data_IF_176330455995
#
_entry.id   IF_176330455995
#
_cell.length_a   1.000
_cell.length_b   1.000
_cell.length_c   1.000
_cell.angle_alpha   90.00
_cell.angle_beta   90.00
_cell.angle_gamma   90.00
#
_symmetry.space_group_name_H-M   'P 1'
#
loop_
_entity.id
_entity.type
_entity.pdbx_description
1 polymer ?
#
# COMPACT_ATOMS: atom_id res chain seq x y z
N UNK A 1 2.54 -1.24 7.24
CA UNK A 1 3.64 0.15 6.89
C UNK A 1 3.02 0.92 5.39
N UNK A 2 2.86 0.45 4.81
CA UNK A 2 2.22 0.83 3.32
C UNK A 2 0.82 1.86 3.68
N UNK A 3 -0.57 1.15 4.33
CA UNK A 3 -1.62 1.43 4.92
C UNK A 3 -1.25 2.70 5.58
N UNK A 4 -0.47 2.45 6.44
CA UNK A 4 0.37 3.75 7.51
C UNK A 4 0.55 5.06 6.62
N UNK A 5 1.45 5.03 6.04
CA UNK A 5 2.28 5.99 4.79
C UNK A 5 0.68 7.00 4.21
N UNK A 6 -0.32 5.86 4.00
CA UNK A 6 -1.03 6.53 2.95
C UNK A 6 -1.97 7.35 3.59
N UNK A 7 -2.15 6.90 5.27
CA UNK A 7 -2.86 7.20 6.50
C UNK A 7 -2.60 8.74 6.62
N UNK A 8 -1.21 9.03 6.73
CA UNK A 8 -0.85 9.93 7.16
C UNK A 8 -0.01 11.35 5.45
N UNK A 9 -0.45 10.39 4.72
CA UNK A 9 -0.83 11.25 3.16
C UNK A 9 -1.73 11.66 3.32
N UNK A 10 -3.01 10.96 3.40
CA UNK A 10 -4.89 11.57 3.40
C UNK A 10 -4.80 12.64 4.47
N UNK A 11 -4.50 12.86 5.45
CA UNK A 11 -4.68 13.84 6.79
C UNK A 11 -4.69 15.26 6.12
N UNK A 12 -5.46 16.13 6.58
CA UNK A 12 -5.80 17.11 5.81
C UNK A 12 -4.36 18.40 5.94
N UNK A 13 -4.20 17.77 7.45
CA UNK A 13 -2.19 18.96 7.71
C UNK A 13 -1.15 17.93 6.79
N UNK A 14 -1.44 17.15 5.94
CA UNK A 14 -0.58 16.77 4.93
C UNK A 14 -0.82 16.78 3.73
N UNK A 15 -2.01 16.62 2.97
CA UNK A 15 -2.51 16.48 2.04
C UNK A 15 -4.31 16.89 2.04
N UNK A 16 -4.24 18.05 2.37
CA UNK A 16 -5.95 18.35 2.06
C UNK A 16 -6.86 17.78 0.74
N UNK A 17 -8.24 17.52 1.39
CA UNK A 17 -9.14 16.69 -0.21
C UNK A 17 -9.35 15.48 0.15
N UNK A 18 -8.24 14.64 0.46
CA UNK A 18 -8.09 13.50 0.46
C UNK A 18 -8.19 12.65 1.60
N UNK A 19 -9.70 13.07 1.78
CA UNK A 19 -10.42 11.92 2.71
C UNK A 19 -10.39 10.33 2.78
N UNK A 20 -11.01 10.14 1.25
CA UNK A 20 -11.45 8.64 1.01
C UNK A 20 -10.06 8.10 1.31
N UNK A 21 -8.66 8.69 0.72
CA UNK A 21 -7.21 7.33 1.30
C UNK A 21 -7.04 7.54 2.36
N UNK A 22 -7.24 8.75 3.41
CA UNK A 22 -7.29 8.58 5.01
C UNK A 22 -7.96 6.97 4.97
N UNK A 23 -9.08 7.02 4.98
CA UNK A 23 -10.22 6.54 5.25
C UNK A 23 -10.24 4.86 5.33
N UNK A 24 -10.37 4.37 4.11
CA UNK A 24 -9.80 3.44 3.67
C UNK A 24 -8.26 2.13 3.67
N UNK A 25 -7.36 3.41 3.82
CA UNK A 25 -6.23 2.86 4.43
C UNK A 25 -5.93 2.56 6.30
N UNK A 26 -7.21 3.48 6.51
CA UNK A 26 -6.94 3.53 8.12
C UNK A 26 -8.18 2.17 8.04
N UNK A 27 -8.74 2.18 7.44
CA UNK A 27 -9.45 0.35 7.52
C UNK A 27 -8.80 -0.58 7.40
N UNK A 28 -7.36 -0.39 6.43
CA UNK A 28 -6.12 -1.41 6.19
C UNK A 28 -5.37 -1.71 7.53
N UNK A 29 -5.43 -0.47 7.83
CA UNK A 29 -4.15 -0.38 9.15
C UNK A 29 -5.28 -1.40 10.32
N UNK A 30 -6.75 -1.45 10.34
CA UNK A 30 -7.08 -1.96 11.60
C UNK A 30 -7.04 -3.61 11.18
N UNK A 31 -7.33 -3.92 9.97
CA UNK A 31 -7.44 -5.16 9.18
C UNK A 31 -5.75 -6.08 9.47
N UNK A 32 -4.62 -4.74 9.08
CA UNK A 32 -3.08 -5.73 9.19
C UNK A 32 -3.00 -6.14 11.27
N UNK A 33 -3.46 -4.86 11.48
CA UNK A 33 -3.61 -4.96 13.29
C UNK A 33 -4.08 -6.37 13.67
N UNK A 34 -5.05 -6.32 13.39
CA UNK A 34 -5.97 -7.56 13.39
C UNK A 34 -5.37 -9.25 13.01
N UNK A 35 -4.86 -8.98 11.80
CA UNK A 35 -3.89 -10.13 11.36
C UNK A 35 -2.61 -10.31 11.98
N UNK A 36 -1.98 -9.35 12.18
CA UNK A 36 -0.44 -9.75 13.10
C UNK A 36 -0.92 -10.12 14.67
N UNK A 37 -2.04 -9.60 14.93
CA UNK A 37 -3.01 -10.12 16.61
C UNK A 37 -2.77 -11.54 16.91
N UNK A 38 -3.75 -11.87 15.42
CA UNK A 38 -3.57 -13.44 15.47
C UNK A 38 -2.44 -14.27 14.91
N UNK A 39 -1.19 -13.44 14.33
CA UNK A 39 -0.23 -14.33 14.04
C UNK A 39 0.70 -14.55 15.17
N UNK A 40 0.52 -13.23 15.96
CA UNK A 40 1.41 -12.98 17.23
C UNK A 40 0.73 -14.52 18.48
N UNK A 41 -0.42 -14.73 18.67
CA UNK A 41 -1.31 -15.29 19.30
C UNK A 41 -0.97 -16.62 18.94
N UNK A 42 -0.82 -17.35 17.62
CA UNK A 42 -0.88 -18.55 17.21
C UNK A 42 0.99 -18.84 17.06
N UNK A 43 1.65 -17.84 17.05
CA UNK A 43 2.71 -18.00 16.16
C UNK A 43 3.81 -18.56 17.62
N UNK A 44 5.14 -19.38 17.39
CA UNK A 44 6.10 -19.83 18.08
C UNK A 44 6.65 -18.74 18.84
N UNK A 45 7.55 -18.87 19.88
CA UNK A 45 8.10 -18.43 20.79
C UNK A 45 9.39 -17.35 19.79
N UNK A 46 10.02 -17.81 18.81
CA UNK A 46 11.13 -17.17 18.11
C UNK A 46 9.92 -16.55 16.85
N UNK A 47 8.66 -16.96 16.51
CA UNK A 47 8.65 -15.75 15.78
C UNK A 47 7.66 -15.16 16.09
N UNK A 48 7.29 -14.77 17.29
CA UNK A 48 6.73 -14.06 18.32
C UNK A 48 8.00 -12.56 18.60
N UNK A 49 8.51 -13.03 18.91
CA UNK A 49 10.35 -12.09 19.00
C UNK A 49 10.69 -11.36 17.48
N UNK A 50 10.18 -11.94 16.41
CA UNK A 50 10.97 -11.60 15.36
C UNK A 50 9.91 -10.82 15.15
N UNK A 51 8.38 -10.86 14.88
CA UNK A 51 7.44 -10.12 14.73
C UNK A 51 7.90 -8.75 15.47
N UNK A 52 8.00 -8.51 17.00
CA UNK A 52 7.88 -7.68 17.75
C UNK A 52 9.23 -6.76 17.34
N UNK A 53 10.17 -7.80 16.99
CA UNK A 53 11.28 -6.74 16.16
C UNK A 53 11.04 -5.95 15.22
N UNK A 54 10.40 -6.52 14.19
CA UNK A 54 9.97 -6.16 13.03
C UNK A 54 8.89 -5.05 12.78
N UNK A 55 7.95 -5.01 13.93
CA UNK A 55 7.30 -3.65 14.02
C UNK A 55 7.66 -3.05 14.88
N UNK A 56 8.43 -3.09 15.63
CA UNK A 56 9.32 -2.01 16.62
C UNK A 56 10.15 -0.97 15.83
N UNK A 57 11.36 -2.09 14.99
CA UNK A 57 11.36 -1.40 13.71
C UNK A 57 10.72 0.27 12.50
N UNK A 58 9.49 -0.94 12.63
CA UNK A 58 8.62 -0.50 11.46
C UNK A 58 8.03 0.83 12.32
N UNK A 59 7.48 0.94 13.54
CA UNK A 59 6.99 1.66 14.27
C UNK A 59 8.08 2.89 14.34
N UNK A 60 9.27 3.13 14.58
CA UNK A 60 10.33 3.85 14.75
C UNK A 60 10.35 4.36 13.23
N UNK A 61 10.53 3.84 12.40
CA UNK A 61 11.16 4.60 11.33
C UNK A 61 9.51 5.25 10.73
N UNK A 62 8.56 4.69 10.62
CA UNK A 62 7.50 5.34 10.77
C UNK A 62 7.08 7.00 11.60
N UNK A 63 7.51 6.60 12.84
CA UNK A 63 7.39 7.79 13.81
C UNK A 63 8.55 8.87 13.49
N UNK A 64 10.04 8.50 12.78
CA UNK A 64 10.90 9.56 12.93
C UNK A 64 10.47 9.96 11.08
N UNK A 65 9.54 9.39 10.16
CA UNK A 65 9.17 10.00 9.34
C UNK A 65 7.97 11.18 9.21
N UNK A 66 7.18 10.66 10.35
CA UNK A 66 6.15 11.22 10.72
C UNK A 66 7.17 13.02 11.34
N UNK A 67 7.65 12.37 12.32
CA UNK A 67 8.30 13.94 13.09
C UNK A 67 8.77 14.78 11.82
N UNK A 68 9.85 14.23 11.03
CA UNK A 68 10.55 14.88 9.84
C UNK A 68 9.50 15.62 9.25
N UNK A 69 8.61 15.21 8.98
CA UNK A 69 7.71 15.40 7.90
C UNK A 69 6.91 16.76 8.87
N UNK A 70 6.38 16.87 9.92
CA UNK A 70 5.94 17.73 10.86
C UNK A 70 6.51 19.01 11.22
N UNK A 71 7.85 18.83 11.61
CA UNK A 71 8.83 19.59 12.47
C UNK A 71 9.90 20.38 11.21
N UNK A 72 10.35 19.41 10.13
CA UNK A 72 11.13 20.11 9.33
C UNK A 72 10.28 20.92 7.62
N UNK A 73 9.34 20.40 7.72
CA UNK A 73 8.61 20.82 6.29
C UNK A 73 7.22 21.24 6.92
N UNK A 74 7.40 23.07 6.35
CA UNK A 74 6.63 23.86 5.91
C UNK A 74 5.40 23.77 5.05
N UNK A 75 4.48 24.09 5.47
CA UNK A 75 3.06 23.84 4.26
C UNK A 75 2.69 22.32 3.80
N UNK A 76 1.69 22.21 3.38
CA UNK A 76 1.00 21.70 3.10
C UNK A 76 1.63 20.72 1.23
N UNK A 77 1.95 21.32 0.68
CA UNK A 77 2.81 21.48 -0.78
C UNK A 77 3.80 20.43 -0.70
N UNK A 78 4.64 20.82 0.43
CA UNK A 78 5.93 20.47 0.90
C UNK A 78 6.02 18.58 1.26
N UNK A 79 4.80 18.64 2.27
CA UNK A 79 4.48 17.72 2.96
C UNK A 79 3.79 16.58 2.09
N UNK A 80 2.88 17.00 1.40
CA UNK A 80 2.30 16.12 0.25
C UNK A 80 3.60 15.50 -0.23
N UNK A 81 4.13 16.26 -0.80
CA UNK A 81 5.56 15.79 -2.20
C UNK A 81 6.53 14.89 -1.32
N UNK A 82 6.64 14.79 -0.08
CA UNK A 82 7.76 14.12 0.13
C UNK A 82 7.07 12.65 1.09
N UNK A 83 6.01 12.69 1.51
CA UNK A 83 5.26 12.19 2.06
C UNK A 83 4.43 10.99 0.75
N UNK A 84 4.39 11.49 -0.19
CA UNK A 84 3.78 10.92 -1.49
C UNK A 84 4.87 10.04 -2.16
N UNK A 85 5.88 10.52 -2.12
CA UNK A 85 6.91 10.06 -2.88
C UNK A 85 7.46 8.73 -2.25
N UNK A 86 7.05 8.88 -0.26
CA UNK A 86 7.47 7.72 0.08
C UNK A 86 6.04 6.76 -0.16
N UNK A 87 5.13 6.99 -0.01
CA UNK A 87 3.67 6.28 -0.31
C UNK A 87 4.36 5.13 -1.99
N UNK A 88 4.39 5.90 -2.85
CA UNK A 88 5.03 5.86 -4.16
C UNK A 88 6.32 4.15 -4.20
N UNK A 89 6.98 4.98 -3.57
CA UNK A 89 8.16 4.07 -3.26
C UNK A 89 7.75 2.46 -2.57
N UNK A 90 7.04 2.44 -1.63
CA UNK A 90 6.08 1.65 -0.74
C UNK A 90 5.55 1.04 -1.69
N UNK A 91 4.44 1.30 -2.50
CA UNK A 91 3.56 0.79 -2.92
C UNK A 91 4.09 0.16 -4.11
N UNK A 92 5.01 0.63 -4.76
CA UNK A 92 6.06 -0.23 -5.48
C UNK A 92 6.44 -1.30 -5.31
N UNK A 93 7.13 -1.51 -3.48
CA UNK A 93 7.84 -2.22 -3.36
C UNK A 93 6.48 -3.81 -2.71
N UNK A 94 5.40 -3.09 -2.58
CA UNK A 94 4.56 -4.08 -2.61
C UNK A 94 3.61 -5.18 -3.61
N UNK A 95 4.64 -4.63 -4.99
CA UNK A 95 4.06 -5.55 -6.61
C UNK A 95 5.25 -6.50 -6.55
N UNK A 96 6.43 -6.54 -5.91
CA UNK A 96 7.22 -7.73 -5.74
C UNK A 96 6.84 -9.08 -4.93
N UNK A 97 5.34 -9.19 -4.24
CA UNK A 97 5.00 -10.46 -3.80
C UNK A 97 3.56 -10.73 -5.28
N UNK A 98 3.09 -10.02 -5.92
CA UNK A 98 2.45 -10.34 -7.06
C UNK A 98 3.29 -10.97 -7.92
N UNK A 99 4.31 -10.01 -8.56
CA UNK A 99 4.96 -10.89 -9.36
C UNK A 99 5.45 -12.18 -8.99
N UNK A 100 6.32 -12.56 -7.87
CA UNK A 100 6.63 -13.58 -7.63
C UNK A 100 5.49 -14.87 -8.13
N UNK A 101 4.16 -14.78 -7.74
CA UNK A 101 3.35 -15.26 -8.32
C UNK A 101 3.29 -15.58 -9.01
N UNK A 102 3.29 -14.69 -10.12
CA UNK A 102 3.06 -15.07 -11.69
C UNK A 102 3.87 -15.73 -12.26
N UNK A 103 5.65 -15.45 -11.68
CA UNK A 103 6.87 -16.08 -12.16
C UNK A 103 6.09 -17.56 -11.71
N UNK A 104 5.75 -17.81 -10.46
CA UNK A 104 5.34 -19.36 -10.05
C UNK A 104 4.29 -20.02 -10.83
N UNK A 105 3.01 -18.89 -11.66
CA UNK A 105 2.43 -19.75 -12.14
C UNK A 105 2.67 -19.74 -13.87
N UNK A 106 3.37 -19.14 -14.55
CA UNK A 106 4.04 -19.50 -15.36
C UNK A 106 5.29 -20.81 -15.98
N UNK A 107 5.73 -20.60 -14.30
CA UNK A 107 6.77 -21.78 -14.46
C UNK A 107 5.85 -23.38 -14.53
N UNK A 108 4.84 -23.38 -13.51
CA UNK A 108 4.26 -24.23 -13.06
C UNK A 108 3.18 -24.42 -13.69
N UNK A 109 2.81 -23.47 -14.79
CA UNK A 109 1.30 -23.74 -15.60
C UNK A 109 0.12 -23.87 -14.98
N UNK A 110 0.15 -23.37 -13.71
CA UNK A 110 -1.66 -23.44 -12.63
C UNK A 110 -1.76 -22.40 -11.94
N UNK A 111 -2.73 -21.72 -12.32
CA UNK A 111 -3.32 -20.65 -10.92
C UNK A 111 -3.59 -20.81 -9.85
N UNK A 112 -3.13 -22.27 -9.72
CA UNK A 112 -3.79 -22.42 -8.59
C UNK A 112 -3.73 -21.58 -6.97
N UNK A 113 -2.37 -20.60 -6.82
CA UNK A 113 -2.02 -19.48 -6.48
C UNK A 113 -2.70 -18.08 -6.69
N UNK A 114 -2.94 -18.40 -7.91
CA UNK A 114 -3.46 -17.09 -8.03
C UNK A 114 -5.26 -17.15 -8.23
N UNK A 115 -5.66 -16.83 -7.80
CA UNK A 115 -7.80 -17.02 -7.98
C UNK A 115 -7.71 -15.63 -8.76
N UNK A 116 -8.56 -16.19 -10.22
CA UNK A 116 -9.23 -14.96 -10.36
C UNK A 116 -10.09 -14.14 -10.47
N UNK A 117 -11.22 -14.40 -9.22
CA UNK A 117 -11.46 -13.12 -8.92
C UNK A 117 -10.83 -12.00 -7.75
N UNK A 118 -9.72 -12.89 -7.03
CA UNK A 118 -8.44 -11.89 -6.47
C UNK A 118 -8.19 -10.46 -7.32
N UNK A 119 -7.85 -11.42 -8.55
CA UNK A 119 -6.72 -10.76 -9.67
C UNK A 119 -7.90 -9.63 -10.71
N UNK A 120 -9.04 -9.79 -10.82
CA UNK A 120 -10.50 -8.87 -11.37
C UNK A 120 -10.36 -7.95 -10.13
N UNK A 121 -10.56 -8.33 -8.91
CA UNK A 121 -10.98 -7.08 -7.97
C UNK A 121 -9.73 -5.87 -7.84
N UNK A 122 -8.96 -6.64 -7.92
CA UNK A 122 -7.39 -5.94 -7.88
C UNK A 122 -7.41 -4.67 -9.30
N UNK A 123 -7.64 -5.45 -10.47
CA UNK A 123 -8.02 -4.75 -11.29
C UNK A 123 -8.62 -3.61 -11.56
N UNK A 124 -9.82 -4.02 -10.70
CA UNK A 124 -11.00 -3.09 -10.41
C UNK A 124 -10.84 -1.91 -9.89
N UNK A 125 -10.34 -2.34 -8.87
CA UNK A 125 -9.24 -0.89 -7.82
C UNK A 125 -8.84 -0.33 -8.17
N UNK A 126 -7.48 -0.83 -9.05
CA UNK A 126 -6.42 0.06 -10.11
C UNK A 126 -7.48 1.01 -10.76
N UNK A 127 -8.15 0.63 -11.65
CA UNK A 127 -9.15 1.55 -12.39
C UNK A 127 -9.63 2.65 -11.30
N UNK A 128 -10.46 2.29 -10.35
CA UNK A 128 -11.20 3.15 -9.40
C UNK A 128 -10.30 4.52 -9.02
N UNK A 129 -9.06 3.61 -8.55
CA UNK A 129 -7.68 4.58 -8.02
C UNK A 129 -7.75 5.60 -9.23
N UNK A 130 -7.55 5.28 -10.35
CA UNK A 130 -7.03 5.81 -11.64
C UNK A 130 -8.07 7.37 -11.82
N UNK A 131 -9.54 6.64 -11.85
CA UNK A 131 -10.51 7.52 -12.07
C UNK A 131 -10.64 8.69 -11.08
N UNK A 132 -10.45 8.04 -9.65
CA UNK A 132 -10.61 9.15 -8.33
C UNK A 132 -9.33 10.07 -8.86
N UNK A 133 -7.99 9.98 -9.20
CA UNK A 133 -6.86 10.27 -9.32
C UNK A 133 -6.78 11.42 -10.47
N UNK A 134 -7.83 10.92 -11.26
CA UNK A 134 -8.52 12.02 -12.14
C UNK A 134 -9.25 13.10 -12.50
N UNK A 135 -10.04 13.02 -10.87
CA UNK A 135 -11.09 13.65 -10.45
C UNK A 135 -10.33 15.06 -9.94
N UNK A 136 -10.79 16.18 -9.78
CA UNK A 136 -10.56 17.57 -9.09
C UNK A 136 -10.38 17.37 -7.50
N UNK A 137 -9.16 17.84 -6.97
CA UNK A 137 -8.31 18.02 -7.66
C UNK A 137 -7.62 16.94 -8.44
N UNK A 138 -6.81 17.25 -9.34
CA UNK A 138 -5.80 15.99 -9.77
C UNK A 138 -4.50 15.35 -9.32
N UNK A 139 -4.52 14.65 -8.20
CA UNK A 139 -3.39 13.62 -7.80
C UNK A 139 -2.53 12.49 -8.73
N UNK A 140 -1.27 13.64 -8.88
CA UNK A 140 -0.10 12.54 -9.24
C UNK A 140 0.07 11.45 -8.97
N UNK A 141 0.31 11.45 -7.74
CA UNK A 141 0.54 10.70 -6.80
C UNK A 141 0.41 9.01 -7.06
N UNK A 142 -0.92 9.74 -6.50
CA UNK A 142 -2.02 8.16 -6.90
C UNK A 142 -1.87 7.77 -8.06
N UNK A 143 -2.20 9.45 -9.35
CA UNK A 143 -2.36 8.84 -10.74
C UNK A 143 -1.17 7.96 -11.00
N UNK A 144 -0.27 8.37 -11.18
CA UNK A 144 1.18 7.29 -11.72
C UNK A 144 1.77 6.22 -11.37
N UNK A 145 0.88 5.64 -9.95
CA UNK A 145 1.09 4.62 -9.56
C UNK A 145 0.40 3.66 -9.33
N UNK A 146 -0.53 4.19 -8.78
CA UNK A 146 -1.66 3.09 -8.71
C UNK A 146 -2.57 2.73 -9.49
N UNK A 147 -1.86 3.59 -11.01
CA UNK A 147 -2.95 3.25 -12.47
C UNK A 147 -2.35 2.77 -13.34
N UNK A 148 -0.82 3.13 -13.09
CA UNK A 148 -0.48 2.55 -14.42
C UNK A 148 0.32 0.64 -13.77
N UNK A 149 0.76 0.42 -12.97
CA UNK A 149 1.15 -0.91 -12.62
C UNK A 149 0.18 -1.69 -11.92
N UNK A 150 -0.76 -1.23 -11.45
CA UNK A 150 -1.95 -2.43 -11.00
C UNK A 150 -2.60 -2.36 -12.30
N UNK A 151 -3.10 -1.82 -13.25
CA UNK A 151 -3.50 -2.11 -14.36
C UNK A 151 -2.57 -2.93 -15.88
N UNK A 152 -1.65 -2.56 -15.86
CA UNK A 152 -0.65 -3.69 -16.40
C UNK A 152 -0.43 -4.61 -15.70
N UNK A 153 0.12 -4.79 -15.02
CA UNK A 153 0.46 -6.17 -13.68
C UNK A 153 -0.92 -7.05 -13.73
N UNK A 154 -2.37 -6.75 -12.79
CA UNK A 154 -3.33 -7.43 -13.01
C UNK A 154 -3.65 -7.61 -14.39
N UNK A 155 -3.86 -7.09 -15.43
CA UNK A 155 -4.50 -7.34 -16.59
C UNK A 155 -3.36 -8.25 -17.73
N UNK A 156 -2.09 -8.68 -17.26
CA UNK A 156 -1.20 -9.66 -17.29
C UNK A 156 -1.68 -10.64 -16.76
N UNK A 157 -2.03 -10.65 -15.25
CA UNK A 157 -2.50 -11.71 -14.46
C UNK A 157 -3.91 -12.44 -14.87
N UNK A 158 -4.59 -11.53 -15.49
CA UNK A 158 -5.51 -12.02 -16.08
C UNK A 158 -5.81 -12.76 -17.33
N UNK A 159 -4.52 -12.33 -18.26
CA UNK A 159 -3.91 -12.95 -19.32
C UNK A 159 -3.58 -14.37 -19.59
N UNK A 160 -3.36 -15.50 -18.00
CA UNK A 160 -2.69 -16.66 -17.43
C UNK A 160 -4.01 -17.36 -17.05
N UNK A 161 -5.44 -16.70 -17.27
CA UNK A 161 -6.19 -17.75 -16.84
C UNK A 161 -6.73 -18.14 -18.19
#
# INVERSE_FOLDING_TARGET
MNCAFWVLYGMPFVHPDSTLVYTINGVGVVIEIIYLTIFYIYSTNKGRKKLVLIFAIEAIFFTAIVLITMLALHGTTKRSLVVGVICDVFNVMMYFAPLTVMAKVIKTKSVKYMPFWLSLANLLNGLAWSAYALLHPFDIYILYWSSFWNCSAYSICLLLF
#
